data_IF_518048544547
#
_entry.id   IF_518048544547
#
_cell.length_a   1.000
_cell.length_b   1.000
_cell.length_c   1.000
_cell.angle_alpha   90.00
_cell.angle_beta   90.00
_cell.angle_gamma   90.00
#
_symmetry.space_group_name_H-M   'P 1'
#
loop_
_entity.id
_entity.type
_entity.pdbx_description
1 polymer ?
#
# COMPACT_ATOMS: atom_id res chain seq x y z
N UNK A 1 45.67 -25.64 14.46
CA UNK A 1 45.92 -25.96 12.27
C UNK A 1 45.09 -24.50 12.56
N UNK A 2 45.49 -23.52 11.56
CA UNK A 2 45.55 -22.23 11.65
C UNK A 2 45.14 -22.26 9.70
N UNK A 3 43.89 -22.18 9.27
CA UNK A 3 43.70 -22.33 8.07
C UNK A 3 44.03 -20.93 7.15
N UNK A 4 44.95 -21.17 6.43
CA UNK A 4 45.49 -20.26 5.60
C UNK A 4 44.92 -19.61 4.23
N UNK A 5 43.26 -19.01 4.86
CA UNK A 5 42.65 -18.54 3.89
C UNK A 5 43.44 -18.10 2.69
N UNK A 6 43.76 -19.03 1.55
CA UNK A 6 44.50 -18.69 -0.03
C UNK A 6 43.90 -17.01 -0.60
N UNK A 7 44.22 -16.15 -1.01
CA UNK A 7 43.77 -14.95 -1.84
C UNK A 7 43.08 -15.03 -2.08
N UNK A 8 42.60 -15.95 -3.23
CA UNK A 8 41.78 -16.30 -4.61
C UNK A 8 40.72 -17.08 -3.41
N UNK A 9 40.31 -17.46 -2.96
CA UNK A 9 39.33 -17.38 -2.05
C UNK A 9 38.21 -16.30 -1.41
N UNK A 10 39.19 -15.09 -0.84
CA UNK A 10 38.68 -13.44 -0.72
C UNK A 10 38.02 -13.10 -1.34
N UNK A 11 38.73 -13.33 -2.93
CA UNK A 11 38.22 -12.35 -3.98
C UNK A 11 36.76 -12.77 -4.28
N UNK A 12 36.64 -14.59 -4.85
CA UNK A 12 35.20 -14.88 -4.92
C UNK A 12 34.20 -14.91 -3.95
N UNK A 13 34.80 -14.62 -2.70
CA UNK A 13 33.51 -14.33 -1.52
C UNK A 13 32.97 -12.65 -1.63
N UNK A 14 33.94 -12.01 -1.84
CA UNK A 14 33.55 -10.49 -1.94
C UNK A 14 32.55 -10.29 -3.34
N UNK A 15 33.48 -10.81 -4.86
CA UNK A 15 32.07 -10.78 -5.59
C UNK A 15 31.02 -10.91 -5.30
N UNK A 16 30.88 -12.34 -4.69
CA UNK A 16 29.20 -12.70 -4.21
C UNK A 16 28.40 -12.46 -3.61
N UNK A 17 29.06 -11.73 -2.27
CA UNK A 17 28.67 -11.30 -1.50
C UNK A 17 27.97 -9.60 -1.92
N UNK A 18 28.70 -9.21 -3.35
CA UNK A 18 28.44 -7.66 -3.71
C UNK A 18 27.10 -8.55 -4.59
N UNK A 19 27.33 -9.30 -5.63
CA UNK A 19 25.89 -9.69 -6.82
C UNK A 19 25.35 -9.81 -5.67
N UNK A 20 24.79 -10.47 -4.55
CA UNK A 20 23.51 -11.08 -4.08
C UNK A 20 23.24 -9.57 -3.22
N UNK A 21 23.85 -8.49 -2.65
CA UNK A 21 23.83 -7.32 -2.15
C UNK A 21 23.13 -6.49 -3.37
N UNK A 22 23.43 -6.44 -4.52
CA UNK A 22 23.00 -5.77 -5.19
C UNK A 22 21.69 -6.66 -6.06
N UNK A 23 21.59 -7.73 -5.84
CA UNK A 23 20.17 -8.85 -6.56
C UNK A 23 18.89 -8.13 -5.54
N UNK A 24 19.33 -7.68 -4.40
CA UNK A 24 18.03 -7.28 -3.12
C UNK A 24 17.60 -6.31 -3.39
N UNK A 25 19.12 -5.39 -3.76
CA UNK A 25 18.50 -3.73 -3.95
C UNK A 25 17.39 -3.82 -5.34
N UNK A 26 18.04 -4.13 -6.40
CA UNK A 26 17.13 -4.27 -7.75
C UNK A 26 15.69 -4.68 -7.38
N UNK A 27 15.41 -5.90 -6.88
CA UNK A 27 14.20 -6.58 -6.17
C UNK A 27 13.75 -5.72 -5.44
N UNK A 28 13.84 -4.90 -4.66
CA UNK A 28 13.05 -3.39 -3.52
C UNK A 28 12.68 -2.43 -4.36
N UNK A 29 13.52 -2.65 -5.37
CA UNK A 29 13.42 -1.20 -6.57
C UNK A 29 12.13 -1.83 -6.99
N UNK A 30 12.18 -3.20 -7.65
CA UNK A 30 11.29 -2.95 -8.75
C UNK A 30 10.10 -3.35 -8.29
N UNK A 31 9.79 -4.09 -6.74
CA UNK A 31 8.30 -3.85 -5.74
C UNK A 31 8.39 -2.85 -5.88
N UNK A 32 9.00 -1.40 -5.36
CA UNK A 32 8.25 0.32 -5.22
C UNK A 32 7.57 0.18 -6.78
N UNK A 33 8.46 -0.32 -7.96
CA UNK A 33 8.38 0.38 -9.43
C UNK A 33 6.94 -0.24 -9.65
N UNK A 34 6.27 -1.30 -9.43
CA UNK A 34 5.01 -2.14 -9.24
C UNK A 34 4.00 -1.46 -9.00
N UNK A 35 4.46 -1.03 -7.65
CA UNK A 35 3.45 -0.67 -7.08
C UNK A 35 2.83 0.23 -7.33
N UNK A 36 3.98 1.47 -7.66
CA UNK A 36 3.95 3.24 -8.16
C UNK A 36 3.04 3.04 -9.75
N UNK A 37 3.29 1.83 -10.36
CA UNK A 37 2.39 1.41 -11.58
C UNK A 37 1.05 1.14 -11.30
N UNK A 38 1.01 0.23 -10.33
CA UNK A 38 -0.44 -0.05 -10.15
C UNK A 38 -1.27 0.87 -9.77
N UNK A 39 -0.54 1.58 -9.04
CA UNK A 39 -1.58 2.91 -8.29
C UNK A 39 -1.67 4.22 -9.25
N UNK A 40 -0.65 4.29 -10.15
CA UNK A 40 -1.03 5.00 -11.17
C UNK A 40 -1.88 4.48 -12.31
N UNK A 41 -2.12 3.32 -12.31
CA UNK A 41 -3.15 2.36 -13.31
C UNK A 41 -4.59 3.09 -12.44
N UNK A 42 -4.67 2.71 -11.88
CA UNK A 42 -5.95 2.68 -10.52
C UNK A 42 -6.50 3.93 -10.25
N UNK A 43 -5.80 4.98 -10.67
CA UNK A 43 -6.09 6.63 -10.30
C UNK A 43 -6.21 6.99 -12.32
N UNK A 44 -5.49 6.50 -13.28
CA UNK A 44 -5.82 6.57 -14.37
C UNK A 44 -7.14 5.98 -14.90
N UNK A 45 -7.41 5.03 -14.06
CA UNK A 45 -8.84 4.93 -14.26
C UNK A 45 -9.90 5.61 -14.19
N UNK A 46 -9.87 6.46 -14.07
CA UNK A 46 -10.69 7.58 -13.63
C UNK A 46 -11.62 7.34 -12.85
N UNK A 47 -11.96 6.54 -11.71
CA UNK A 47 -13.18 5.83 -11.36
C UNK A 47 -12.73 6.87 -10.15
N UNK A 48 -13.76 7.65 -9.86
CA UNK A 48 -13.52 8.82 -8.38
C UNK A 48 -13.53 7.80 -7.36
N UNK A 49 -12.69 8.16 -6.04
CA UNK A 49 -12.72 7.26 -4.88
C UNK A 49 -14.40 7.20 -4.92
N UNK A 50 -15.10 7.98 -4.83
CA UNK A 50 -16.51 7.67 -4.04
C UNK A 50 -16.86 6.50 -4.44
N UNK A 51 -16.60 6.00 -6.37
CA UNK A 51 -17.35 4.59 -6.77
C UNK A 51 -16.49 3.85 -5.82
N UNK A 52 -15.35 3.11 -6.16
CA UNK A 52 -14.48 2.41 -5.12
C UNK A 52 -15.09 2.25 -3.71
N UNK A 53 -15.44 3.08 -3.52
CA UNK A 53 -16.23 3.64 -1.41
C UNK A 53 -17.44 2.90 -1.38
N UNK A 54 -18.49 3.52 -2.66
CA UNK A 54 -19.96 2.58 -2.82
C UNK A 54 -20.06 1.42 -3.33
N UNK A 55 -19.38 1.01 -4.01
CA UNK A 55 -18.92 -0.87 -4.44
C UNK A 55 -18.20 -1.51 -2.62
N UNK A 56 -17.52 -1.05 -2.26
CA UNK A 56 -17.45 -1.28 -0.55
C UNK A 56 -18.46 -1.30 0.23
N UNK A 57 -19.37 -0.35 0.39
CA UNK A 57 -20.36 -0.09 1.30
C UNK A 57 -21.65 -1.09 0.75
N UNK A 58 -22.17 -1.55 -0.39
CA UNK A 58 -22.84 -2.42 -1.11
C UNK A 58 -22.20 -3.94 -0.51
N UNK A 59 -20.97 -4.42 -1.09
CA UNK A 59 -20.35 -5.68 -0.69
C UNK A 59 -20.67 -6.10 0.88
N UNK A 60 -20.07 -5.15 2.03
CA UNK A 60 -19.82 -5.01 3.12
C UNK A 60 -20.47 -4.03 3.79
N UNK A 61 -21.41 -3.47 4.00
CA UNK A 61 -22.61 -1.95 4.87
C UNK A 61 -22.27 -2.57 6.15
N UNK A 62 -22.35 -3.74 6.83
CA UNK A 62 -21.73 -3.59 8.76
C UNK A 62 -20.67 -4.06 8.89
N UNK A 63 -19.62 -3.46 7.89
CA UNK A 63 -18.01 -3.65 8.20
C UNK A 63 -17.45 -2.42 8.57
N UNK A 64 -17.17 -2.65 9.82
CA UNK A 64 -16.07 -1.09 10.46
C UNK A 64 -15.20 -0.39 9.05
N UNK A 65 -15.43 0.50 9.07
CA UNK A 65 -15.18 1.07 8.12
C UNK A 65 -14.00 2.40 8.79
N UNK A 66 -14.47 2.57 9.89
CA UNK A 66 -13.54 3.45 10.99
C UNK A 66 -13.65 3.42 12.30
N UNK A 67 -12.81 3.80 12.97
CA UNK A 67 -12.30 3.70 14.56
C UNK A 67 -11.66 5.23 14.95
N UNK A 68 -12.79 5.84 15.18
CA UNK A 68 -12.23 7.06 15.88
C UNK A 68 -11.57 6.90 17.39
N UNK A 69 -10.37 7.42 17.13
CA UNK A 69 -9.33 7.65 18.12
C UNK A 69 -9.58 8.74 19.06
N UNK A 70 -10.05 9.31 19.03
CA UNK A 70 -10.28 10.27 20.57
C UNK A 70 -11.49 10.10 21.12
N UNK A 71 -12.47 9.33 20.79
CA UNK A 71 -13.43 8.80 21.53
C UNK A 71 -14.13 7.69 20.94
N UNK A 72 -13.09 6.40 20.66
CA UNK A 72 -13.64 5.26 20.26
C UNK A 72 -14.65 5.17 19.60
N UNK A 73 -15.53 5.83 19.04
CA UNK A 73 -16.25 5.39 18.41
C UNK A 73 -16.12 4.41 17.12
N UNK A 74 -16.75 3.56 16.67
CA UNK A 74 -17.07 2.94 15.83
C UNK A 74 -18.03 2.98 14.67
N UNK A 75 -17.66 3.23 12.86
CA UNK A 75 -18.21 3.84 12.55
C UNK A 75 -18.34 2.69 11.09
N UNK A 76 -19.67 1.68 10.59
CA UNK A 76 -19.65 1.00 9.82
C UNK A 76 -19.38 1.47 8.31
N UNK A 77 -19.04 1.21 7.10
CA UNK A 77 -19.66 1.59 5.54
C UNK A 77 -20.78 2.24 5.63
N UNK A 78 -21.82 1.63 6.23
CA UNK A 78 -23.29 2.48 5.91
C UNK A 78 -23.21 3.47 6.48
N UNK A 79 -23.11 3.86 7.66
CA UNK A 79 -22.86 5.02 8.30
C UNK A 79 -22.17 5.62 8.08
N UNK A 80 -20.73 5.47 7.62
CA UNK A 80 -20.09 6.43 7.07
C UNK A 80 -20.48 6.93 5.55
N UNK A 81 -21.13 6.48 4.63
CA UNK A 81 -22.05 6.46 3.80
C UNK A 81 -23.45 7.71 3.80
N UNK A 82 -23.75 7.48 5.20
CA UNK A 82 -25.03 8.05 5.46
C UNK A 82 -24.45 9.67 6.34
N UNK A 83 -23.60 9.61 6.21
CA UNK A 83 -22.87 11.29 7.46
C UNK A 83 -21.87 11.46 5.51
N UNK A 84 -21.63 11.31 4.71
CA UNK A 84 -20.71 11.53 3.74
C UNK A 84 -21.97 12.52 2.40
N UNK A 85 -23.06 11.24 2.29
CA UNK A 85 -24.40 11.80 1.62
C UNK A 85 -24.96 13.15 2.51
N UNK A 86 -25.09 13.45 3.74
CA UNK A 86 -25.51 14.89 4.43
C UNK A 86 -24.45 15.75 4.31
N UNK A 87 -23.11 15.50 4.29
CA UNK A 87 -22.29 16.87 4.15
C UNK A 87 -21.84 17.09 2.69
N UNK A 88 -22.52 16.09 1.65
CA UNK A 88 -22.57 16.29 -0.12
C UNK A 88 -23.45 17.07 0.29
N UNK A 89 -25.23 17.07 0.89
CA UNK A 89 -25.85 17.75 0.17
C UNK A 89 -25.42 19.35 1.40
N UNK A 90 -25.07 18.93 2.34
CA UNK A 90 -24.75 20.43 2.77
C UNK A 90 -23.55 21.45 1.90
N UNK A 91 -23.11 20.76 1.36
CA UNK A 91 -21.42 21.85 0.07
C UNK A 91 -22.21 22.00 -0.80
N UNK A 92 -23.34 20.89 -1.53
CA UNK A 92 -23.57 21.47 -2.52
C UNK A 92 -24.33 22.21 -2.95
N UNK A 93 -25.34 22.76 -1.80
CA UNK A 93 -26.53 23.93 -1.94
C UNK A 93 -25.73 25.41 -1.54
N UNK A 94 -24.72 25.21 -1.36
CA UNK A 94 -23.52 26.52 -1.18
C UNK A 94 -22.90 27.69 -2.45
#
# INVERSE_FOLDING_TARGET
>A
MHDIITPRQCICLLLFLYFDFIWIYYRGLLLLLRVKLDFKRQLNANRPIHEVFLKQVQIHPKKLACVEVETGRKVTYEELNRLMNRYANYFDVS
#
